data_IF_288750619586
#
_entry.id   IF_288750619586
#
_cell.length_a   1.000
_cell.length_b   1.000
_cell.length_c   1.000
_cell.angle_alpha   90.00
_cell.angle_beta   90.00
_cell.angle_gamma   90.00
#
_symmetry.space_group_name_H-M   'P 1'
#
loop_
_entity.id
_entity.type
_entity.pdbx_description
1 polymer ?
#
# COMPACT_ATOMS: atom_id res chain seq x y z
N UNK A 1 13.50 -18.71 -19.14
CA UNK A 1 13.20 -18.68 -18.86
C UNK A 1 12.15 -18.70 -19.17
N UNK A 2 12.02 -19.30 -18.19
CA UNK A 2 10.55 -19.20 -18.82
C UNK A 2 9.75 -18.31 -18.24
N UNK A 3 9.60 -16.89 -17.92
CA UNK A 3 9.33 -16.04 -18.32
C UNK A 3 9.15 -15.47 -19.86
N UNK A 4 7.95 -15.27 -20.04
CA UNK A 4 7.63 -14.61 -21.76
C UNK A 4 8.10 -13.06 -21.53
N UNK A 5 8.97 -13.27 -22.41
CA UNK A 5 9.76 -11.69 -22.66
C UNK A 5 8.67 -11.04 -22.92
N UNK A 6 7.44 -10.78 -23.34
CA UNK A 6 6.56 -10.33 -23.86
C UNK A 6 5.68 -9.61 -22.89
N UNK A 7 5.66 -10.80 -21.53
CA UNK A 7 4.76 -10.20 -20.32
C UNK A 7 5.63 -9.62 -19.35
N UNK A 8 5.55 -9.41 -18.41
CA UNK A 8 5.51 -8.96 -17.53
C UNK A 8 7.31 -9.31 -16.75
N UNK A 9 7.60 -10.31 -17.47
CA UNK A 9 9.01 -10.82 -17.27
C UNK A 9 9.19 -11.49 -15.23
N UNK A 10 8.12 -11.04 -14.88
CA UNK A 10 8.27 -11.10 -13.10
C UNK A 10 7.50 -12.13 -12.70
N UNK A 11 7.76 -13.29 -12.01
CA UNK A 11 6.85 -13.75 -10.80
C UNK A 11 6.02 -13.19 -10.16
N UNK A 12 5.16 -14.05 -9.66
CA UNK A 12 4.32 -13.49 -8.35
C UNK A 12 4.93 -13.56 -7.39
N UNK A 13 6.13 -14.65 -6.99
CA UNK A 13 6.64 -14.42 -6.16
C UNK A 13 7.80 -13.70 -5.91
N UNK A 14 8.35 -13.16 -7.25
CA UNK A 14 9.29 -12.16 -7.26
C UNK A 14 8.66 -10.65 -7.15
N UNK A 15 7.61 -10.80 -7.62
CA UNK A 15 6.39 -9.50 -7.19
C UNK A 15 6.27 -9.27 -6.05
N UNK A 16 5.70 -10.24 -5.35
CA UNK A 16 5.28 -10.16 -3.69
C UNK A 16 6.34 -9.50 -2.79
N UNK A 17 7.44 -10.24 -3.28
CA UNK A 17 8.75 -10.02 -2.47
C UNK A 17 8.74 -8.75 -2.87
N UNK A 18 9.18 -7.66 -3.61
CA UNK A 18 9.33 -6.43 -3.71
C UNK A 18 7.63 -6.01 -2.96
N UNK A 19 6.51 -6.21 -3.06
CA UNK A 19 5.67 -6.01 -2.08
C UNK A 19 6.00 -5.73 -0.66
N UNK A 20 5.58 -6.94 -0.65
CA UNK A 20 6.01 -7.26 0.96
C UNK A 20 7.58 -6.54 1.68
N UNK A 21 8.52 -6.54 1.08
CA UNK A 21 9.29 -5.18 1.54
C UNK A 21 9.00 -3.66 1.68
N UNK A 22 8.25 -3.27 0.62
CA UNK A 22 7.83 -2.32 1.00
C UNK A 22 6.95 -2.11 2.05
N UNK A 23 5.81 -2.83 2.56
CA UNK A 23 5.14 -2.24 3.44
C UNK A 23 5.96 -2.90 4.50
N UNK A 24 6.79 -3.76 4.65
CA UNK A 24 7.52 -4.18 6.23
C UNK A 24 8.41 -2.81 6.42
N UNK A 25 9.19 -2.14 5.72
CA UNK A 25 9.59 -1.18 5.54
C UNK A 25 8.25 0.57 5.90
N UNK A 26 7.47 0.23 5.20
CA UNK A 26 6.13 1.42 6.00
C UNK A 26 5.94 0.96 7.28
N UNK A 27 5.78 -0.23 7.90
CA UNK A 27 5.52 -0.58 9.16
C UNK A 27 6.38 -0.38 10.37
N UNK A 28 8.08 -0.42 9.74
CA UNK A 28 8.91 -0.37 10.75
C UNK A 28 8.58 1.60 10.86
N UNK A 29 8.95 2.21 9.76
CA UNK A 29 9.17 3.36 9.80
C UNK A 29 7.88 4.26 10.64
N UNK A 30 6.43 3.60 10.41
CA UNK A 30 5.72 3.86 10.96
C UNK A 30 5.84 4.01 12.67
N UNK A 31 6.10 2.75 13.01
CA UNK A 31 6.36 2.04 14.49
C UNK A 31 7.45 2.84 15.08
N UNK A 32 8.53 4.00 14.09
CA UNK A 32 9.68 4.06 14.54
C UNK A 32 9.45 5.87 15.04
N UNK A 33 8.30 6.54 14.21
CA UNK A 33 7.88 7.79 14.36
C UNK A 33 7.08 8.04 15.10
N UNK A 34 6.72 9.21 15.86
CA UNK A 34 5.66 9.99 16.32
C UNK A 34 5.46 11.26 16.01
N UNK A 35 5.60 11.40 14.68
CA UNK A 35 5.71 12.58 13.98
C UNK A 35 4.89 12.49 12.88
N UNK A 36 3.53 12.96 12.95
CA UNK A 36 2.37 12.61 12.44
C UNK A 36 3.03 13.18 10.55
N UNK A 37 3.90 14.24 10.45
CA UNK A 37 4.34 14.35 9.13
C UNK A 37 5.56 13.59 8.52
N UNK A 38 6.18 12.69 9.60
CA UNK A 38 7.00 11.61 9.05
C UNK A 38 6.08 10.48 8.44
N UNK A 39 5.21 10.16 9.62
CA UNK A 39 4.38 9.15 9.03
C UNK A 39 3.29 9.44 7.30
N UNK A 40 3.32 10.59 7.58
CA UNK A 40 2.56 11.16 6.25
C UNK A 40 3.84 10.85 5.17
N UNK A 41 5.35 11.22 5.02
CA UNK A 41 5.77 11.00 4.43
C UNK A 41 6.34 9.45 3.95
N UNK A 42 6.22 8.85 4.85
CA UNK A 42 6.35 7.33 4.83
C UNK A 42 5.39 6.52 3.93
N UNK A 43 3.87 7.06 4.39
CA UNK A 43 3.06 6.53 4.02
C UNK A 43 3.00 6.93 2.16
N UNK A 44 3.23 8.11 1.89
CA UNK A 44 3.42 8.88 0.54
C UNK A 44 4.71 8.04 -0.02
N UNK A 45 5.64 7.62 0.55
CA UNK A 45 6.49 6.83 -0.25
C UNK A 45 6.64 5.19 -0.48
N UNK A 46 5.44 4.84 0.67
CA UNK A 46 5.12 3.22 0.05
C UNK A 46 3.64 3.25 -0.95
N UNK A 47 3.34 4.42 -1.06
CA UNK A 47 2.30 4.54 -2.21
C UNK A 47 3.57 4.59 -3.53
N UNK A 48 4.19 5.48 -3.46
CA UNK A 48 5.05 5.21 -4.87
C UNK A 48 5.67 3.99 -4.70
N UNK A 49 5.91 3.52 -4.25
CA UNK A 49 6.50 2.15 -3.62
C UNK A 49 5.78 1.22 -4.29
N UNK A 50 4.56 1.13 -4.12
CA UNK A 50 3.54 0.23 -4.35
C UNK A 50 3.27 0.73 -6.00
N UNK A 51 3.34 1.67 -6.53
CA UNK A 51 2.94 1.55 -8.08
C UNK A 51 4.25 2.04 -8.63
N UNK A 52 5.85 1.09 -8.22
CA UNK A 52 6.52 1.31 -8.67
C UNK A 52 6.68 0.61 -9.86
N UNK A 53 7.12 1.14 -11.21
CA UNK A 53 7.72 0.23 -12.19
C UNK A 53 8.31 -1.15 -11.95
N UNK A 54 8.92 -1.09 -11.08
CA UNK A 54 9.25 -2.94 -10.99
C UNK A 54 8.91 -3.70 -10.37
N UNK A 55 7.73 -3.72 -10.19
CA UNK A 55 6.19 -4.37 -9.91
C UNK A 55 5.49 -4.56 -11.24
N UNK A 56 6.04 -5.44 -12.26
CA UNK A 56 5.75 -5.72 -13.73
C UNK A 56 4.50 -6.68 -13.62
N UNK A 57 4.46 -7.57 -12.62
CA UNK A 57 3.65 -8.79 -13.16
C UNK A 57 2.36 -8.15 -12.92
N UNK A 58 1.24 -8.16 -13.32
CA UNK A 58 0.53 -7.34 -14.00
C UNK A 58 -0.88 -7.61 -12.59
N UNK A 59 -0.84 -8.73 -12.26
CA UNK A 59 -2.12 -9.17 -11.22
C UNK A 59 -1.25 -8.89 -9.62
N UNK A 60 -0.21 -8.69 -9.55
CA UNK A 60 0.20 -8.15 -8.34
C UNK A 60 0.56 -6.74 -9.03
N UNK A 61 1.04 -6.35 -9.75
CA UNK A 61 0.70 -4.71 -9.95
C UNK A 61 -0.83 -4.31 -9.45
N UNK A 62 -1.77 -4.78 -9.90
CA UNK A 62 -3.09 -4.40 -9.98
C UNK A 62 -3.78 -4.23 -8.02
N UNK A 63 -3.17 -5.51 -8.03
CA UNK A 63 -3.78 -5.42 -6.40
C UNK A 63 -2.68 -4.73 -5.81
N UNK A 64 -1.41 -4.73 -5.67
CA UNK A 64 -1.08 -2.83 -5.19
C UNK A 64 -1.11 -2.07 -5.61
N UNK A 65 -1.51 -1.94 -6.44
CA UNK A 65 -2.39 -0.23 -6.96
C UNK A 65 -3.32 0.44 -6.59
N UNK A 66 -4.06 -0.93 -6.18
CA UNK A 66 -5.55 -0.68 -5.12
C UNK A 66 -5.07 -0.32 -3.71
N UNK A 67 -4.25 -0.96 -3.14
CA UNK A 67 -3.33 -0.58 -1.84
C UNK A 67 -3.17 0.69 -1.29
N UNK A 68 -2.21 1.34 -2.41
CA UNK A 68 -1.53 2.64 -2.95
C UNK A 68 -2.96 3.12 -2.88
N UNK A 69 -3.93 2.79 -3.75
CA UNK A 69 -4.92 3.90 -3.65
C UNK A 69 -5.34 4.61 -2.16
N UNK A 70 -5.83 3.05 -1.86
CA UNK A 70 -6.35 3.13 0.01
C UNK A 70 -5.82 3.74 0.45
N UNK A 71 -4.31 4.02 0.67
CA UNK A 71 -3.09 4.68 1.28
C UNK A 71 -3.23 6.16 1.25
N UNK A 72 -3.39 6.41 -0.46
CA UNK A 72 -3.75 7.66 -1.09
C UNK A 72 -4.87 8.54 -0.24
N UNK A 73 -5.97 7.90 -0.36
CA UNK A 73 -7.17 7.93 0.35
C UNK A 73 -6.84 8.61 2.07
N UNK A 74 -6.33 7.74 2.50
CA UNK A 74 -6.06 7.82 3.89
C UNK A 74 -5.24 9.08 4.23
N UNK A 75 -4.01 9.31 3.45
CA UNK A 75 -3.48 10.74 3.42
C UNK A 75 -4.22 11.58 3.14
N UNK A 76 -4.93 11.89 2.49
CA UNK A 76 -5.80 12.81 1.97
C UNK A 76 -6.78 13.15 3.69
N UNK A 77 -7.27 12.29 3.91
CA UNK A 77 -8.07 12.11 4.93
C UNK A 77 -7.31 12.13 6.26
N UNK A 78 -6.05 11.90 6.48
CA UNK A 78 -4.52 12.42 7.55
C UNK A 78 -4.78 13.98 7.60
N UNK A 79 -4.61 14.72 5.98
CA UNK A 79 -4.42 16.15 5.91
C UNK A 79 -5.64 16.80 6.39
N UNK A 80 -6.45 16.35 5.80
CA UNK A 80 -7.67 16.92 6.13
C UNK A 80 -8.20 17.30 7.55
N UNK A 81 -8.51 16.03 8.45
CA UNK A 81 -8.08 15.98 9.97
C UNK A 81 -7.03 16.71 10.71
N UNK A 82 -6.20 17.07 9.33
CA UNK A 82 -5.40 17.95 10.56
C UNK A 82 -5.37 19.50 10.27
N UNK A 83 -5.96 19.77 9.34
CA UNK A 83 -6.51 21.18 8.80
C UNK A 83 -7.29 21.53 9.43
N UNK A 84 -8.34 20.56 9.84
CA UNK A 84 -9.65 20.95 10.10
C UNK A 84 -10.50 19.57 10.67
N UNK A 85 -10.19 19.42 12.40
CA UNK A 85 -10.41 18.31 13.06
C UNK A 85 -11.98 18.19 13.19
N UNK A 86 -12.55 19.15 12.49
CA UNK A 86 -13.98 18.94 13.39
C UNK A 86 -14.77 18.77 11.82
N UNK A 87 -14.05 18.22 10.60
CA UNK A 87 -14.17 17.95 9.33
C UNK A 87 -14.03 16.69 9.08
N UNK A 88 -13.70 15.75 10.04
CA UNK A 88 -13.21 14.37 9.70
C UNK A 88 -14.27 13.92 10.33
N UNK A 89 -14.86 12.78 9.57
CA UNK A 89 -15.81 12.15 9.54
C UNK A 89 -15.33 10.54 10.07
N UNK A 90 -15.65 9.76 11.31
CA UNK A 90 -15.42 8.90 11.67
C UNK A 90 -16.17 7.74 10.62
N UNK A 91 -17.10 7.75 10.10
CA UNK A 91 -17.61 7.07 8.98
C UNK A 91 -16.74 6.82 7.85
N UNK A 92 -16.14 7.73 7.54
CA UNK A 92 -15.11 8.05 6.49
C UNK A 92 -13.95 6.86 6.84
N UNK A 93 -13.45 7.43 8.00
CA UNK A 93 -12.14 6.24 8.45
C UNK A 93 -12.57 5.60 8.59
N UNK A 94 -13.61 5.04 8.99
CA UNK A 94 -14.22 3.26 9.29
C UNK A 94 -14.17 3.11 7.73
N UNK A 95 -14.74 3.52 7.15
CA UNK A 95 -14.63 3.07 5.16
C UNK A 95 -13.23 3.11 5.20
N UNK A 96 -12.21 3.88 4.66
CA UNK A 96 -10.99 3.85 4.88
C UNK A 96 -10.28 2.54 5.07
N UNK A 97 -10.43 2.10 6.15
CA UNK A 97 -9.88 0.90 7.16
C UNK A 97 -10.49 -0.12 6.38
N UNK A 98 -11.82 -0.26 6.05
CA UNK A 98 -12.59 -1.57 5.59
C UNK A 98 -11.85 -1.49 4.46
N UNK A 99 -11.60 -0.25 3.47
CA UNK A 99 -11.14 -0.37 2.24
C UNK A 99 -9.73 -1.33 2.50
N UNK A 100 -9.17 -0.79 2.98
CA UNK A 100 -7.03 -0.92 3.16
C UNK A 100 -7.51 -2.41 3.32
N UNK A 101 -8.40 -2.91 4.64
CA UNK A 101 -8.25 -4.44 4.29
C UNK A 101 -8.93 -5.41 4.07
N UNK A 102 -9.60 -4.66 3.24
CA UNK A 102 -9.68 -5.60 1.31
C UNK A 102 -9.12 -5.83 0.62
N UNK A 103 -8.51 -4.67 0.16
CA UNK A 103 -7.43 -4.34 -0.54
C UNK A 103 -6.23 -4.94 -0.60
N UNK A 104 -5.87 -4.94 1.39
CA UNK A 104 -4.45 -6.46 1.57
C UNK A 104 -5.23 -7.35 1.74
N UNK A 105 -6.23 -8.36 1.54
CA UNK A 105 -6.94 -9.60 1.73
C UNK A 105 -6.67 -9.97 0.08
N UNK A 106 -6.93 -9.13 -0.45
CA UNK A 106 -6.98 -9.39 -2.21
C UNK A 106 -5.70 -9.22 -2.68
N UNK A 107 -4.40 -8.37 -2.49
CA UNK A 107 -3.08 -8.84 -2.56
C UNK A 107 -2.54 -9.64 -1.63
N UNK A 108 -3.31 -10.42 -0.45
CA UNK A 108 -2.53 -11.20 0.56
C UNK A 108 -2.88 -12.47 -0.45
N UNK A 109 -3.87 -12.48 -0.95
CA UNK A 109 -4.47 -13.65 -1.93
C UNK A 109 -3.47 -14.34 -2.79
N UNK A 110 -2.48 -13.27 -3.74
CA UNK A 110 -1.41 -13.31 -4.57
C UNK A 110 -0.29 -13.82 -3.51
N UNK A 111 -0.09 -13.30 -2.13
CA UNK A 111 1.11 -12.54 -1.46
C UNK A 111 1.12 -13.36 -0.37
N UNK A 112 0.80 -14.25 0.04
CA UNK A 112 0.51 -14.93 1.29
C UNK A 112 1.03 -14.29 2.23
N UNK A 113 2.49 -14.57 1.91
CA UNK A 113 3.63 -13.90 3.38
C UNK A 113 3.37 -12.68 3.75
N UNK A 114 2.76 -11.80 2.75
CA UNK A 114 1.98 -10.44 3.50
C UNK A 114 1.09 -10.43 4.41
N UNK A 115 0.27 -11.56 4.80
CA UNK A 115 -0.56 -11.53 5.54
C UNK A 115 -0.01 -12.50 7.10
N UNK A 116 1.42 -12.95 6.83
CA UNK A 116 1.91 -13.09 7.89
C UNK A 116 2.54 -12.00 8.65
#
# INVERSE_FOLDING_TARGET
>A
PTQAPGASGQSVDEACSLVDNQLRSFADSYKDTSDPTQALAAAEATINALNSPQITNPDVKQASSKVASVLSDMVNFSKKYQSNPSAADPKEAEQLTQNLTTSLLSLGKLCPAILK
#
